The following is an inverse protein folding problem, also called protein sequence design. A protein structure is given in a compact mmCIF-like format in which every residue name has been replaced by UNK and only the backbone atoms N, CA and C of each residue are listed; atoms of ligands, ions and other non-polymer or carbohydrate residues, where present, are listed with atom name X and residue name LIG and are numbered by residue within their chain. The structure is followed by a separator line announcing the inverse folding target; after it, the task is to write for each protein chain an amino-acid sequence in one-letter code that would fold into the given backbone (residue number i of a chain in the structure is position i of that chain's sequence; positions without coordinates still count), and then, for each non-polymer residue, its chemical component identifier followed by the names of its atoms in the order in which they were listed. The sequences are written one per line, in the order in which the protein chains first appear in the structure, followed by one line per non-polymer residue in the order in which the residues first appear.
data_IF_324461229793
#
_entry.id   IF_324461229793
#
_cell.length_a   1.000
_cell.length_b   1.000
_cell.length_c   1.000
_cell.angle_alpha   90.00
_cell.angle_beta   90.00
_cell.angle_gamma   90.00
#
_symmetry.space_group_name_H-M   'P 1'
#
loop_
_entity.id
_entity.type
_entity.pdbx_description
1 polymer ?
#
# COMPACT_ATOMS: atom_id res chain seq x y z
N UNK A 1 15.11 -5.74 3.71
CA UNK A 1 15.24 -6.20 3.02
C UNK A 1 16.75 -5.99 2.62
N UNK A 2 17.50 -5.27 1.82
CA UNK A 2 18.81 -5.31 1.27
C UNK A 2 19.61 -4.29 2.79
N UNK A 3 19.31 -3.43 3.27
CA UNK A 3 20.11 -3.11 4.30
C UNK A 3 20.64 -4.09 5.69
N UNK A 4 19.69 -4.40 5.66
CA UNK A 4 19.42 -5.75 7.31
C UNK A 4 19.64 -7.09 6.47
N UNK A 5 18.85 -7.70 5.70
CA UNK A 5 19.02 -9.18 5.46
C UNK A 5 20.12 -8.96 4.54
N UNK A 6 20.18 -8.46 3.47
CA UNK A 6 21.05 -8.61 2.11
C UNK A 6 20.55 -9.33 1.69
N UNK A 7 19.62 -9.76 1.15
CA UNK A 7 18.78 -10.87 0.01
C UNK A 7 19.51 -10.60 -1.26
N UNK A 8 19.41 -11.55 -1.60
CA UNK A 8 20.32 -12.01 -3.08
C UNK A 8 18.65 -11.93 -3.76
N UNK A 9 18.24 -10.75 -4.13
CA UNK A 9 17.16 -11.21 -4.79
C UNK A 9 16.85 -11.66 -6.48
N UNK A 10 16.33 -12.72 -6.54
CA UNK A 10 16.28 -13.50 -7.40
C UNK A 10 15.22 -14.18 -7.92
N UNK A 11 15.10 -14.03 -9.69
CA UNK A 11 14.00 -14.49 -10.24
C UNK A 11 13.91 -15.95 -10.42
N UNK A 12 12.55 -16.61 -10.00
CA UNK A 12 12.42 -17.78 -10.05
C UNK A 12 11.95 -18.73 -10.93
N UNK A 13 11.51 -17.46 -11.91
CA UNK A 13 11.28 -17.96 -13.05
C UNK A 13 12.85 -18.45 -14.39
N UNK A 14 13.60 -17.59 -14.29
CA UNK A 14 14.56 -17.26 -15.18
C UNK A 14 15.35 -18.36 -14.83
N UNK A 15 15.59 -18.71 -13.30
CA UNK A 15 16.29 -19.11 -12.57
C UNK A 15 17.48 -17.82 -12.17
N UNK A 16 17.66 -16.45 -11.91
CA UNK A 16 19.15 -16.05 -12.16
C UNK A 16 19.16 -14.65 -11.31
N UNK A 17 19.80 -14.13 -11.09
CA UNK A 17 19.84 -12.82 -10.06
C UNK A 17 18.59 -11.73 -10.76
N UNK A 18 18.25 -11.28 -9.80
CA UNK A 18 17.11 -10.27 -10.81
C UNK A 18 17.38 -8.80 -11.15
N UNK A 19 18.72 -8.77 -11.58
CA UNK A 19 18.92 -7.35 -12.15
C UNK A 19 20.14 -7.03 -11.30
N UNK A 20 20.67 -7.96 -10.06
CA UNK A 20 21.41 -7.72 -8.96
C UNK A 20 22.64 -8.35 -9.10
N UNK A 21 22.88 -9.28 -10.05
CA UNK A 21 24.20 -10.47 -10.28
C UNK A 21 25.35 -9.44 -9.85
N UNK A 22 25.51 -8.49 -9.93
CA UNK A 22 27.13 -7.44 -9.67
C UNK A 22 27.05 -7.13 -8.17
N UNK A 23 26.32 -7.20 -7.64
CA UNK A 23 26.10 -6.89 -6.29
C UNK A 23 25.77 -8.44 -5.25
N UNK A 24 25.88 -9.58 -5.75
CA UNK A 24 25.79 -10.86 -5.42
C UNK A 24 27.51 -10.74 -5.62
N UNK A 25 27.96 -10.74 -6.81
CA UNK A 25 28.95 -11.15 -7.05
C UNK A 25 30.46 -10.38 -6.30
N UNK A 26 29.96 -9.21 -5.74
CA UNK A 26 30.91 -8.04 -5.34
C UNK A 26 30.39 -8.57 -3.53
N UNK A 27 29.63 -9.10 -2.98
CA UNK A 27 29.69 -9.31 -1.58
C UNK A 27 28.62 -8.94 -1.18
N UNK A 28 27.70 -7.34 -1.79
CA UNK A 28 27.30 -6.82 -1.07
C UNK A 28 26.03 -7.20 -0.70
N UNK A 29 25.41 -8.62 -1.85
CA UNK A 29 24.15 -9.02 -1.11
C UNK A 29 24.45 -10.63 -0.77
N UNK A 30 25.05 -10.55 0.43
CA UNK A 30 25.56 -12.09 0.83
C UNK A 30 24.51 -12.66 1.67
N UNK A 31 23.53 -12.40 1.77
CA UNK A 31 22.28 -13.47 2.36
C UNK A 31 21.75 -14.04 2.01
N UNK A 32 20.54 -14.62 2.30
CA UNK A 32 19.50 -16.08 1.78
C UNK A 32 19.27 -15.29 0.58
N UNK A 33 18.74 -16.60 -0.64
CA UNK A 33 17.65 -16.19 -1.40
C UNK A 33 16.73 -15.96 -1.09
N UNK A 34 15.72 -14.55 -2.13
CA UNK A 34 14.84 -14.00 -2.05
C UNK A 34 14.04 -13.72 -3.14
N UNK A 35 13.11 -14.82 -3.41
CA UNK A 35 12.84 -14.85 -5.06
C UNK A 35 11.98 -13.65 -5.48
N UNK A 36 11.30 -13.16 -6.30
CA UNK A 36 10.28 -11.95 -6.37
C UNK A 36 8.93 -12.33 -6.09
N UNK A 37 8.71 -13.64 -6.23
CA UNK A 37 7.43 -14.67 -5.50
C UNK A 37 7.24 -14.45 -4.27
N UNK A 38 8.35 -14.77 -3.61
CA UNK A 38 7.77 -14.68 -1.90
C UNK A 38 8.18 -12.97 -1.29
N UNK A 39 9.34 -12.54 -2.03
CA UNK A 39 8.91 -11.03 -1.47
C UNK A 39 7.95 -10.33 -1.90
N UNK A 40 7.15 -10.52 -2.78
CA UNK A 40 6.19 -9.68 -3.07
C UNK A 40 4.76 -10.22 -2.55
N UNK A 41 5.00 -11.28 -2.40
CA UNK A 41 4.28 -11.96 -1.22
C UNK A 41 3.67 -11.45 0.51
N UNK A 42 4.94 -10.67 0.92
CA UNK A 42 5.37 -9.93 1.92
C UNK A 42 4.58 -8.65 2.06
N UNK A 43 4.84 -7.78 1.20
CA UNK A 43 4.28 -6.54 0.41
C UNK A 43 3.16 -6.48 1.06
N UNK A 44 1.99 -7.18 0.78
CA UNK A 44 0.33 -6.74 1.24
C UNK A 44 0.29 -6.93 2.91
N UNK A 45 1.07 -8.03 3.53
CA UNK A 45 1.31 -7.73 5.04
C UNK A 45 1.67 -6.26 5.25
N UNK A 46 2.55 -5.95 5.18
CA UNK A 46 2.93 -4.66 5.74
C UNK A 46 2.08 -3.49 5.53
N UNK A 47 1.53 -3.41 4.05
CA UNK A 47 0.46 -2.54 3.98
C UNK A 47 -0.72 -2.44 4.67
N UNK A 48 -1.61 -4.00 4.98
CA UNK A 48 -2.32 -4.36 5.76
C UNK A 48 -3.04 -4.30 7.09
N UNK A 49 -1.30 -4.25 7.58
CA UNK A 49 -1.12 -3.76 8.68
C UNK A 49 -1.70 -2.15 9.70
N UNK A 50 -1.01 -1.18 8.39
CA UNK A 50 -0.79 0.20 8.65
C UNK A 50 -2.79 0.40 8.51
N UNK A 51 -3.18 -0.36 7.54
CA UNK A 51 -4.71 -0.32 6.84
C UNK A 51 -5.38 -0.52 8.16
N UNK A 52 -5.34 -1.77 8.84
CA UNK A 52 -5.69 -2.36 9.85
C UNK A 52 -5.90 -1.26 11.46
N UNK A 53 -4.59 -0.80 11.31
CA UNK A 53 -4.79 0.46 12.44
C UNK A 53 -5.34 1.59 12.09
N UNK A 54 -5.36 2.35 10.94
CA UNK A 54 -6.78 3.34 10.30
C UNK A 54 -8.00 2.78 11.03
N UNK A 55 -7.86 1.79 10.26
CA UNK A 55 -9.89 1.29 9.95
C UNK A 55 -10.11 1.41 11.55
N UNK A 56 -9.20 0.84 12.72
CA UNK A 56 -9.71 1.05 13.97
C UNK A 56 -9.61 2.12 14.66
N UNK A 57 -9.01 3.07 14.31
CA UNK A 57 -9.25 4.55 14.59
C UNK A 57 -10.49 5.50 14.42
N UNK A 58 -10.71 4.77 12.83
CA UNK A 58 -12.08 5.14 12.52
C UNK A 58 -13.12 4.68 13.24
N UNK A 59 -13.18 3.43 13.39
CA UNK A 59 -14.04 2.68 14.02
C UNK A 59 -14.41 3.34 15.36
N UNK A 60 -13.25 3.38 16.40
CA UNK A 60 -13.41 4.48 17.13
C UNK A 60 -13.89 5.50 17.54
N UNK A 61 -13.49 6.30 16.09
CA UNK A 61 -14.41 7.75 15.83
C UNK A 61 -15.72 7.33 15.92
N UNK A 62 -16.24 6.21 14.82
CA UNK A 62 -17.74 6.33 14.67
C UNK A 62 -18.34 5.94 16.13
N UNK A 63 -17.74 5.37 16.84
CA UNK A 63 -17.98 4.77 18.17
C UNK A 63 -18.21 5.71 18.96
N UNK A 64 -17.58 6.99 19.62
CA UNK A 64 -17.62 8.08 20.06
C UNK A 64 -18.62 9.24 19.57
N UNK A 65 -19.01 9.16 18.43
CA UNK A 65 -20.06 9.50 17.92
C UNK A 65 -21.50 9.16 17.84
N UNK A 66 -21.47 7.97 18.07
CA UNK A 66 -22.58 7.42 18.38
C UNK A 66 -23.15 6.77 16.74
N UNK A 67 -22.32 6.43 16.18
CA UNK A 67 -22.25 5.81 14.86
C UNK A 67 -22.03 4.18 14.99
N UNK A 68 -22.76 3.79 13.94
CA UNK A 68 -22.27 1.95 13.51
C UNK A 68 -21.28 2.20 12.50
N UNK A 69 -20.11 1.23 12.91
CA UNK A 69 -18.97 0.86 11.94
C UNK A 69 -18.79 -0.84 11.90
N UNK A 70 -18.61 -1.26 10.62
CA UNK A 70 -18.48 -2.07 9.87
C UNK A 70 -17.05 -2.43 9.01
N UNK A 71 -16.44 -3.09 8.97
CA UNK A 71 -14.91 -3.08 8.15
C UNK A 71 -15.35 -4.92 8.00
N UNK A 72 -15.21 -4.19 6.58
CA UNK A 72 -15.42 -5.16 5.34
C UNK A 72 -14.35 -5.67 4.42
N UNK A 73 -14.23 -6.70 3.87
CA UNK A 73 -13.25 -7.22 2.65
C UNK A 73 -14.15 -8.30 1.30
N UNK A 74 -15.78 -8.28 2.43
CA UNK A 74 -16.31 -9.34 0.95
C UNK A 74 -17.18 -8.49 0.12
N UNK A 75 -16.35 -7.83 -0.61
CA UNK A 75 -16.79 -6.67 -1.67
C UNK A 75 -15.94 -7.01 -3.08
N UNK A 76 -16.30 -7.00 -4.47
CA UNK A 76 -15.27 -6.57 -5.36
C UNK A 76 -14.90 -5.50 -5.15
N UNK A 77 -13.82 -5.58 -4.88
CA UNK A 77 -12.71 -4.32 -4.89
C UNK A 77 -12.57 -3.80 -5.88
N UNK A 78 -12.16 -4.62 -7.34
CA UNK A 78 -11.71 -4.07 -8.44
C UNK A 78 -12.89 -3.09 -8.77
N UNK A 79 -14.33 -3.42 -8.83
CA UNK A 79 -15.51 -2.78 -8.90
C UNK A 79 -15.52 -1.30 -8.07
N UNK A 80 -15.03 -1.32 -6.96
CA UNK A 80 -14.68 -0.40 -5.98
C UNK A 80 -13.73 0.60 -6.56
N UNK A 81 -12.68 -0.06 -6.92
CA UNK A 81 -11.76 0.53 -7.74
C UNK A 81 -11.84 1.37 -8.99
N UNK A 82 -12.58 0.82 -9.44
CA UNK A 82 -13.40 1.28 -11.09
C UNK A 82 -13.92 2.30 -11.07
N UNK A 83 -14.92 2.16 -10.06
CA UNK A 83 -15.57 3.41 -9.42
C UNK A 83 -15.32 5.08 -8.96
N UNK A 84 -14.16 4.83 -8.38
CA UNK A 84 -13.08 5.17 -7.92
C UNK A 84 -12.42 6.03 -8.30
N UNK A 85 -12.77 6.00 -10.37
CA UNK A 85 -11.65 6.13 -11.40
C UNK A 85 -10.02 5.62 -11.14
N UNK A 86 -10.37 4.65 -10.61
CA UNK A 86 -8.70 3.76 -10.84
C UNK A 86 -8.19 3.27 -12.35
N UNK A 87 -7.25 4.19 -12.48
CA UNK A 87 -6.23 3.54 -13.96
C UNK A 87 -6.07 2.42 -14.00
N UNK A 88 -6.01 1.15 -14.87
CA UNK A 88 -5.44 -0.33 -14.94
C UNK A 88 -4.91 0.06 -16.34
N UNK A 89 -4.27 -0.20 -15.85
CA UNK A 89 -2.78 -0.39 -16.82
C UNK A 89 -2.74 -1.64 -17.65
N UNK A 90 -2.96 -2.07 -18.66
CA UNK A 90 -2.75 -3.53 -19.47
C UNK A 90 -1.16 -3.87 -19.86
N UNK A 91 -1.31 -4.85 -19.96
CA UNK A 91 0.18 -5.60 -20.26
C UNK A 91 0.19 -5.35 -21.95
N UNK A 92 1.11 -4.83 -22.23
CA UNK A 92 1.31 -4.18 -23.89
C UNK A 92 2.13 -6.27 -24.44
N UNK A 93 2.24 -6.29 -23.62
CA UNK A 93 3.16 -8.04 -24.03
C UNK A 93 2.13 -8.97 -23.99
N UNK A 94 2.58 -10.49 -23.96
CA UNK A 94 1.84 -11.57 -23.98
C UNK A 94 2.08 -11.96 -22.43
N UNK A 95 0.51 -11.58 -21.19
CA UNK A 95 0.74 -12.03 -20.21
C UNK A 95 1.57 -13.02 -19.43
N UNK A 96 2.20 -13.27 -18.84
CA UNK A 96 2.31 -14.22 -17.59
C UNK A 96 1.55 -15.05 -17.71
N UNK A 97 0.70 -16.37 -17.08
CA UNK A 97 -0.31 -17.08 -16.80
C UNK A 97 -0.85 -16.30 -15.44
N UNK A 98 -0.33 -15.52 -14.92
CA UNK A 98 -0.96 -15.01 -13.38
C UNK A 98 -1.04 -13.92 -13.30
N UNK A 99 -0.55 -13.04 -14.41
CA UNK A 99 -0.76 -11.43 -14.64
C UNK A 99 -2.09 -10.81 -14.71
N UNK A 100 -2.73 -10.24 -14.17
CA UNK A 100 -3.69 -9.46 -13.97
C UNK A 100 -3.71 -8.22 -14.49
N UNK A 101 -4.74 -7.19 -15.41
CA UNK A 101 -4.78 -5.97 -15.56
C UNK A 101 -4.16 -5.21 -13.99
N UNK A 102 -3.41 -4.01 -14.07
CA UNK A 102 -2.40 -3.59 -12.66
C UNK A 102 -3.16 -2.03 -12.62
N UNK A 103 -3.69 -2.16 -11.57
CA UNK A 103 -3.90 -0.74 -10.72
C UNK A 103 -3.05 0.38 -10.53
N UNK A 104 -3.08 1.43 -11.23
CA UNK A 104 -1.75 2.18 -10.86
C UNK A 104 -2.10 4.04 -10.67
N UNK A 105 -3.02 4.20 -10.46
CA UNK A 105 -3.61 5.35 -9.56
C UNK A 105 -4.59 6.19 -10.38
N UNK A 106 -4.83 6.86 -9.51
CA UNK A 106 -6.27 8.16 -9.93
C UNK A 106 -5.74 9.07 -10.73
N UNK A 107 -5.96 9.21 -11.77
CA UNK A 107 -5.52 10.56 -12.66
C UNK A 107 -5.06 12.19 -12.12
N UNK A 108 -4.28 12.37 -11.58
CA UNK A 108 -4.10 13.46 -11.36
C UNK A 108 -4.27 13.90 -9.48
N UNK A 109 -4.96 12.63 -8.90
CA UNK A 109 -5.42 12.30 -7.28
C UNK A 109 -4.38 11.74 -6.90
N UNK A 110 -3.83 10.46 -7.31
CA UNK A 110 -3.45 9.58 -6.26
C UNK A 110 -2.52 8.72 -7.71
N UNK A 111 -1.33 9.02 -7.66
CA UNK A 111 -0.52 8.60 -9.31
C UNK A 111 0.60 7.49 -8.47
N UNK A 112 0.25 6.31 -8.44
CA UNK A 112 1.24 5.60 -8.18
C UNK A 112 2.98 6.12 -8.49
N UNK A 113 3.65 5.12 -7.89
CA UNK A 113 5.38 5.38 -8.10
C UNK A 113 5.51 4.25 -9.49
N UNK A 114 4.77 4.15 -10.40
CA UNK A 114 5.43 2.82 -11.44
C UNK A 114 4.84 3.79 -12.65
N UNK A 115 4.94 2.90 -13.79
CA UNK A 115 4.81 3.20 -15.18
C UNK A 115 2.69 3.29 -15.34
N UNK A 116 2.09 4.12 -15.69
CA UNK A 116 2.98 5.32 -16.64
C UNK A 116 3.20 6.45 -16.05
N UNK A 117 2.84 6.70 -14.76
CA UNK A 117 3.36 7.65 -14.01
C UNK A 117 4.39 8.26 -14.10
N UNK A 118 5.12 7.73 -13.41
CA UNK A 118 6.14 7.71 -13.59
C UNK A 118 7.22 6.43 -13.95
N UNK A 119 8.72 7.00 -14.73
CA UNK A 119 9.39 5.61 -14.56
C UNK A 119 9.72 4.84 -13.74
N UNK A 120 10.78 4.36 -14.04
CA UNK A 120 10.96 2.85 -12.74
C UNK A 120 11.83 3.79 -11.54
N UNK A 121 13.39 4.25 -12.38
CA UNK A 121 14.10 5.31 -12.15
C UNK A 121 13.76 6.78 -11.57
N UNK A 122 12.40 7.42 -11.96
CA UNK A 122 11.92 8.27 -11.55
C UNK A 122 10.94 8.08 -10.01
N UNK A 123 10.60 6.90 -10.10
CA UNK A 123 9.86 6.55 -9.34
C UNK A 123 10.87 6.21 -7.54
N UNK A 124 11.80 5.32 -7.65
CA UNK A 124 12.69 5.13 -6.91
C UNK A 124 13.61 6.48 -6.34
N UNK A 125 13.75 7.46 -7.15
CA UNK A 125 14.49 8.37 -6.56
C UNK A 125 13.61 9.51 -6.34
N UNK A 126 12.11 9.40 -6.26
CA UNK A 126 11.10 10.06 -5.28
C UNK A 126 11.36 9.38 -3.97
N UNK A 127 10.87 8.71 -4.14
CA UNK A 127 11.12 7.80 -3.04
C UNK A 127 12.08 7.93 -1.88
N UNK A 128 13.38 7.78 -2.58
CA UNK A 128 14.76 8.06 -1.67
C UNK A 128 14.54 9.42 -1.26
N UNK A 129 14.22 10.24 -2.11
CA UNK A 129 14.08 11.92 -1.94
C UNK A 129 13.15 12.10 -0.66
N UNK A 130 12.09 11.60 -0.55
CA UNK A 130 10.64 12.05 0.61
C UNK A 130 11.73 11.32 2.02
N UNK A 131 12.55 10.25 1.35
CA UNK A 131 13.14 9.49 2.94
C UNK A 131 14.06 10.50 3.38
N UNK A 132 15.23 10.66 2.34
CA UNK A 132 16.11 11.06 2.96
C UNK A 132 16.89 12.69 2.06
N UNK A 133 16.07 12.92 1.29
CA UNK A 133 15.96 14.47 0.35
C UNK A 133 16.48 15.42 1.74
N UNK A 134 16.35 16.70 1.49
CA UNK A 134 16.60 17.79 2.04
C UNK A 134 15.55 17.60 2.90
N UNK A 135 14.16 17.18 2.76
CA UNK A 135 12.99 17.62 3.57
C UNK A 135 12.53 16.03 3.93
N UNK A 136 13.72 15.37 3.87
CA UNK A 136 12.87 13.71 3.51
C UNK A 136 12.60 13.01 5.62
N UNK A 137 11.90 12.70 5.47
CA UNK A 137 11.04 12.22 6.37
C UNK A 137 12.13 11.98 8.02
N UNK A 138 13.56 10.74 6.95
CA UNK A 138 14.71 10.40 8.28
C UNK A 138 15.88 11.85 7.98
N UNK A 139 15.48 12.60 7.46
CA UNK A 139 16.77 13.88 7.47
C UNK A 139 16.43 14.65 8.70
N UNK A 140 16.97 15.89 8.80
CA UNK A 140 16.91 16.74 10.25
C UNK A 140 15.90 17.82 10.33
N UNK A 141 14.85 17.44 9.08
CA UNK A 141 13.57 17.91 9.67
C UNK A 141 12.77 17.01 9.45
N UNK A 142 13.03 16.17 9.67
CA UNK A 142 12.21 15.04 10.14
C UNK A 142 12.57 14.01 11.95
N UNK A 143 13.01 12.92 11.69
CA UNK A 143 13.59 11.81 12.50
C UNK A 143 15.03 11.93 13.17
N UNK A 144 15.33 12.92 12.09
CA UNK A 144 17.01 13.18 12.18
C UNK A 144 17.95 11.85 12.23
N UNK A 145 17.71 11.23 11.75
CA UNK A 145 18.67 9.68 11.61
C UNK A 145 19.72 9.76 11.09
N UNK A 146 20.67 9.30 11.54
CA UNK A 146 22.05 8.97 10.99
C UNK A 146 21.74 8.20 9.53
N UNK A 147 22.39 8.52 8.05
CA UNK A 147 21.89 8.64 7.19
C UNK A 147 22.95 7.09 6.86
N UNK A 148 22.51 5.89 6.80
CA UNK A 148 23.23 4.50 6.27
C UNK A 148 24.59 4.90 5.46
N UNK A 149 25.79 4.45 5.33
CA UNK A 149 26.47 4.56 4.31
C UNK A 149 26.92 3.80 2.97
N UNK A 150 25.86 2.92 3.53
CA UNK A 150 25.48 2.25 2.49
C UNK A 150 23.83 2.58 2.02
N UNK A 151 23.21 3.25 2.05
CA UNK A 151 22.12 4.33 1.34
C UNK A 151 22.35 3.92 -0.04
N UNK A 152 23.21 5.10 -0.52
CA UNK A 152 23.26 5.00 -2.05
C UNK A 152 23.66 3.86 -2.77
N UNK A 153 24.20 2.45 -2.25
CA UNK A 153 24.37 1.20 -2.96
C UNK A 153 22.42 0.96 -2.89
N UNK A 154 22.09 1.05 -1.86
CA UNK A 154 20.46 0.86 -1.53
C UNK A 154 19.89 1.42 -2.52
N UNK A 155 20.08 2.39 -2.90
CA UNK A 155 18.51 2.97 -3.88
C UNK A 155 19.32 2.48 -5.71
N UNK A 156 20.25 2.32 -5.55
CA UNK A 156 20.97 1.92 -7.18
C UNK A 156 20.53 0.17 -7.42
N UNK A 157 20.64 -0.64 -6.31
CA UNK A 157 20.41 -1.76 -6.31
C UNK A 157 18.59 -1.58 -6.22
N UNK A 158 18.24 -0.77 -5.78
CA UNK A 158 16.82 -1.19 -5.96
C UNK A 158 16.11 -0.57 -7.23
N UNK A 159 16.88 0.61 -7.99
CA UNK A 159 16.82 1.29 -9.20
C UNK A 159 16.74 -0.37 -10.40
N UNK A 160 18.09 -1.15 -10.19
CA UNK A 160 18.27 -2.03 -11.17
C UNK A 160 17.60 -3.34 -10.87
N UNK A 161 16.73 -3.62 -9.97
CA UNK A 161 16.14 -4.61 -9.24
C UNK A 161 14.30 -4.40 -9.83
N UNK A 162 14.28 -3.55 -9.28
CA UNK A 162 12.76 -2.93 -10.01
C UNK A 162 12.64 -2.57 -12.01
N UNK A 163 13.94 -2.23 -12.28
CA UNK A 163 13.92 -1.77 -13.49
C UNK A 163 13.83 -3.04 -14.30
N UNK A 164 14.81 -3.90 -13.69
CA UNK A 164 14.48 -5.69 -14.26
C UNK A 164 13.38 -6.57 -14.09
N UNK A 165 12.60 -6.39 -13.17
CA UNK A 165 11.43 -6.48 -13.16
C UNK A 165 10.30 -6.16 -13.97
N UNK A 166 10.27 -4.41 -14.19
CA UNK A 166 9.44 -3.86 -15.10
C UNK A 166 9.85 -4.13 -16.17
N UNK A 167 11.09 -4.32 -16.79
CA UNK A 167 11.72 -4.86 -18.57
C UNK A 167 10.91 -6.16 -18.55
N UNK A 168 11.07 -7.08 -17.66
CA UNK A 168 11.51 -8.46 -17.75
C UNK A 168 10.03 -8.97 -18.30
N UNK A 169 8.86 -8.06 -16.97
CA UNK A 169 7.35 -8.59 -17.11
C UNK A 169 6.37 -7.90 -17.71
N UNK A 170 6.94 -6.26 -17.98
CA UNK A 170 5.68 -5.70 -17.89
C UNK A 170 4.95 -4.52 -17.18
N UNK A 171 5.18 -5.22 -16.11
CA UNK A 171 4.44 -4.67 -14.67
C UNK A 171 5.12 -4.64 -13.44
N UNK A 172 5.34 -3.59 -12.68
CA UNK A 172 5.44 -3.83 -11.30
C UNK A 172 4.89 -3.54 -10.26
N UNK A 173 4.52 -4.20 -9.12
CA UNK A 173 4.53 -5.70 -9.06
C UNK A 173 4.49 -6.70 -9.82
N UNK A 174 5.23 -7.65 -9.99
CA UNK A 174 4.69 -9.03 -10.79
C UNK A 174 3.88 -9.43 -10.60
N UNK A 175 3.65 -9.94 -9.29
CA UNK A 175 2.34 -10.85 -9.04
C UNK A 175 1.48 -10.31 -7.54
N UNK A 176 1.47 -8.90 -7.62
CA UNK A 176 0.82 -7.96 -6.96
C UNK A 176 0.24 -6.62 -7.49
N UNK A 177 -0.72 -6.13 -7.05
CA UNK A 177 -1.44 -5.24 -7.65
C UNK A 177 -0.40 -3.73 -7.37
N UNK A 178 -0.03 -3.12 -8.47
CA UNK A 178 0.75 -1.83 -7.58
C UNK A 178 0.24 -1.10 -6.52
N UNK A 179 -1.56 -0.63 -6.92
CA UNK A 179 -2.29 -0.48 -5.96
C UNK A 179 -3.38 -1.19 -5.73
N UNK A 180 -3.92 -1.10 -4.62
CA UNK A 180 -5.19 -1.95 -4.10
C UNK A 180 -5.52 -1.33 -2.72
N UNK A 181 -6.96 -1.83 -2.54
CA UNK A 181 -7.69 -1.58 -1.56
C UNK A 181 -7.44 -2.90 -0.11
N UNK A 182 -6.65 -2.42 0.73
CA UNK A 182 -6.62 -3.82 1.69
C UNK A 182 -7.65 -4.00 2.62
N UNK A 183 -8.80 -3.03 3.05
CA UNK A 183 -9.69 -2.97 3.71
C UNK A 183 -10.52 -1.61 3.14
N UNK A 184 -11.93 -2.57 3.47
CA UNK A 184 -13.40 -0.92 3.51
C UNK A 184 -13.71 -0.95 5.41
N UNK A 185 -14.43 0.45 5.29
CA UNK A 185 -14.98 0.16 6.77
C UNK A 185 -16.03 1.31 6.17
N UNK A 186 -17.40 0.73 6.80
CA UNK A 186 -18.45 1.43 6.11
C UNK A 186 -19.42 1.80 7.60
N UNK A 187 -19.39 3.67 7.45
CA UNK A 187 -20.07 3.69 8.74
C UNK A 187 -21.43 4.33 8.67
N UNK A 188 -22.28 4.06 9.20
CA UNK A 188 -23.50 4.28 9.24
C UNK A 188 -24.49 4.29 10.57
N UNK A 189 -25.64 5.25 9.89
CA UNK A 189 -27.12 5.79 11.35
C UNK A 189 -26.98 4.48 11.82
N UNK A 190 -27.26 4.41 12.91
CA UNK A 190 -27.82 3.23 13.47
C UNK A 190 -29.75 2.92 13.33
N UNK A 191 -29.95 2.15 13.49
CA UNK A 191 -31.61 2.03 13.41
C UNK A 191 -32.20 2.06 14.96
N UNK A 192 -32.45 2.69 15.55
CA UNK A 192 -32.17 2.98 17.21
C UNK A 192 -33.60 2.23 17.43
N UNK A 193 -34.35 2.70 16.36
CA UNK A 193 -35.67 2.00 16.77
C UNK A 193 -35.66 0.31 16.70
N UNK A 194 -35.07 -0.73 16.19
CA UNK A 194 -34.85 -1.89 16.02
C UNK A 194 -33.68 -2.78 17.33
N UNK A 195 -32.62 -2.03 17.53
CA UNK A 195 -32.11 -1.80 19.05
C UNK A 195 -32.76 -1.85 19.79
N UNK A 196 -33.81 -0.73 20.10
CA UNK A 196 -34.57 -0.47 21.60
C UNK A 196 -35.33 -2.02 21.60
N UNK A 197 -36.04 -2.39 20.41
CA UNK A 197 -37.17 -3.33 20.33
C UNK A 197 -36.14 -4.78 20.82
N UNK A 198 -35.43 -5.38 20.25
CA UNK A 198 -34.63 -6.31 20.32
C UNK A 198 -33.55 -6.40 21.03
N UNK A 199 -32.73 -5.99 21.10
CA UNK A 199 -31.41 -5.43 21.29
C UNK A 199 -30.71 -4.70 22.38
N UNK A 200 -31.32 -3.46 23.27
CA UNK A 200 -31.02 -2.61 24.16
C UNK A 200 -30.24 -2.11 24.80
N UNK A 201 -29.29 -3.64 25.20
CA UNK A 201 -28.30 -4.02 25.64
C UNK A 201 -27.05 -3.02 24.60
N UNK A 202 -27.04 -3.35 23.43
CA UNK A 202 -26.45 -2.98 22.33
C UNK A 202 -26.43 -0.97 21.99
N UNK A 203 -27.11 -0.55 22.97
CA UNK A 203 -27.62 0.89 22.93
C UNK A 203 -26.61 1.33 23.68
N UNK A 204 -26.11 2.62 23.56
CA UNK A 204 -25.65 3.56 24.60
C UNK A 204 -25.90 4.90 24.62
N UNK A 205 -25.87 5.67 25.79
CA UNK A 205 -26.58 7.16 25.45
C UNK A 205 -25.76 7.80 24.40
N UNK A 206 -24.81 7.80 23.82
CA UNK A 206 -24.14 7.98 22.80
C UNK A 206 -24.65 7.65 21.44
N UNK A 207 -25.30 6.36 20.77
CA UNK A 207 -25.67 6.60 20.13
C UNK A 207 -27.12 6.61 19.92
N UNK A 208 -27.64 7.13 21.14
CA UNK A 208 -29.46 7.55 21.40
C UNK A 208 -29.00 8.95 20.95
N UNK A 209 -28.05 9.69 21.26
CA UNK A 209 -28.04 11.28 21.14
C UNK A 209 -27.24 11.78 19.93
N UNK A 210 -27.04 10.78 18.71
CA UNK A 210 -26.31 10.98 17.78
C UNK A 210 -26.86 12.42 16.57
N UNK A 211 -27.93 11.75 16.80
CA UNK A 211 -29.10 12.70 15.87
C UNK A 211 -29.24 14.21 16.33
N UNK A 212 -29.47 14.30 17.59
CA UNK A 212 -29.31 15.44 18.70
C UNK A 212 -28.22 16.11 18.08
N UNK A 213 -27.31 15.62 18.52
CA UNK A 213 -25.64 16.34 18.80
C UNK A 213 -25.32 16.64 17.48
N UNK A 214 -25.33 15.67 16.51
CA UNK A 214 -24.52 15.85 15.08
C UNK A 214 -25.40 17.16 13.86
N UNK A 215 -26.94 16.69 14.36
CA UNK A 215 -27.78 17.20 12.99
C UNK A 215 -28.72 17.59 14.02
N UNK A 216 -28.48 18.39 14.48
CA UNK A 216 -29.50 19.80 15.11
C UNK A 216 -29.30 21.06 13.86
N UNK A 217 -30.00 21.85 14.14
CA UNK A 217 -30.42 22.08 12.72
C UNK A 217 -29.58 23.70 13.30
N UNK A 218 -28.38 24.21 12.97
CA UNK A 218 -28.17 25.40 13.12
C UNK A 218 -28.80 26.38 12.77
N UNK A 219 -29.39 26.85 14.28
CA UNK A 219 -29.88 28.21 14.02
C UNK A 219 -29.02 29.45 13.08
N UNK A 220 -29.67 29.93 12.39
CA UNK A 220 -28.76 30.84 11.60
C UNK A 220 -29.05 32.16 12.68
#
# INVERSE_FOLDING_TARGET
GLAQFRWQLWDEVKNQPAGVGKWIDDGFLNGNRMTITQYESMLPWLCNLEAGMAMQNLSLAATAMGLGSFMMHTIDLPTVMRSLNMHFEQLEREPFPQATVNPVGIDGILEGYCPPYRTVEEAVEEIAAKKWGSEGIYGKKGYDLPKPKIYESIVEITKSYCSYVYETYGRIPKYHDAMFIPILAQIHHLDTGFYEKFFPEYLDEMDKAHMSTWHSERTK
#
